data_IF_924513924026
#
_entry.id   IF_924513924026
#
_cell.length_a   1.000
_cell.length_b   1.000
_cell.length_c   1.000
_cell.angle_alpha   90.00
_cell.angle_beta   90.00
_cell.angle_gamma   90.00
#
_symmetry.space_group_name_H-M   'P 1'
#
loop_
_entity.id
_entity.type
_entity.pdbx_description
1 polymer ?
#
# COMPACT_ATOMS: atom_id res chain seq x y z
N UNK A 1 16.49 -13.18 -11.59
CA UNK A 1 15.11 -13.38 -10.90
C UNK A 1 14.49 -15.01 -11.17
N UNK A 2 14.69 -15.85 -11.51
CA UNK A 2 14.36 -17.06 -11.47
C UNK A 2 14.32 -17.76 -9.88
N UNK A 3 15.86 -18.31 -9.89
CA UNK A 3 16.43 -18.64 -8.62
C UNK A 3 15.81 -17.63 -7.51
N UNK A 4 15.68 -16.46 -7.75
CA UNK A 4 14.98 -15.89 -6.39
C UNK A 4 13.90 -15.98 -6.15
N UNK A 5 13.11 -16.16 -7.01
CA UNK A 5 11.49 -16.80 -7.02
C UNK A 5 11.43 -17.96 -6.36
N UNK A 6 12.15 -18.83 -6.65
CA UNK A 6 12.28 -20.25 -5.84
C UNK A 6 13.00 -20.44 -5.01
N UNK A 7 13.87 -19.29 -3.96
CA UNK A 7 13.92 -19.14 -2.86
C UNK A 7 13.07 -18.30 -2.18
N UNK A 8 12.31 -17.81 -2.45
CA UNK A 8 11.11 -16.98 -2.09
C UNK A 8 10.06 -17.87 -1.45
N UNK A 9 9.95 -18.85 -2.62
CA UNK A 9 9.03 -19.78 -2.85
C UNK A 9 9.17 -21.05 -2.35
N UNK A 10 10.36 -21.08 -1.50
CA UNK A 10 11.06 -22.06 -0.30
C UNK A 10 11.03 -23.49 -1.12
N UNK A 11 10.89 -23.23 -2.56
CA UNK A 11 11.74 -24.52 -3.22
C UNK A 11 13.15 -24.55 -3.67
N UNK A 12 13.61 -24.82 -2.28
CA UNK A 12 14.50 -25.43 -2.27
C UNK A 12 15.51 -26.22 -3.27
N UNK A 13 15.14 -27.58 -3.21
CA UNK A 13 15.71 -28.37 -4.47
C UNK A 13 15.68 -27.80 -5.98
N UNK A 14 14.40 -27.24 -6.31
CA UNK A 14 14.70 -26.26 -7.21
C UNK A 14 15.98 -25.41 -7.46
N UNK A 15 16.04 -24.61 -6.54
CA UNK A 15 16.87 -23.65 -6.51
C UNK A 15 17.83 -24.06 -6.17
N UNK A 16 18.31 -25.39 -5.83
CA UNK A 16 19.71 -25.54 -6.02
C UNK A 16 20.35 -26.22 -7.13
N UNK A 17 19.17 -26.50 -7.90
CA UNK A 17 19.29 -26.79 -9.40
C UNK A 17 20.20 -25.73 -10.38
N UNK A 18 19.61 -24.41 -9.84
CA UNK A 18 19.51 -23.65 -10.72
C UNK A 18 20.26 -22.34 -9.95
N UNK A 19 21.29 -22.38 -8.89
CA UNK A 19 21.99 -21.34 -8.44
C UNK A 19 23.03 -21.41 -9.51
N UNK A 20 23.69 -23.02 -9.99
CA UNK A 20 25.12 -22.35 -11.17
C UNK A 20 24.84 -21.98 -12.41
N UNK A 21 23.42 -21.43 -13.13
CA UNK A 21 23.46 -21.19 -13.77
C UNK A 21 22.96 -19.80 -13.66
N UNK A 22 23.27 -18.97 -12.32
CA UNK A 22 22.79 -17.62 -11.83
C UNK A 22 24.52 -17.01 -12.61
N UNK A 23 24.38 -15.58 -12.58
CA UNK A 23 25.49 -14.68 -12.67
C UNK A 23 26.41 -14.76 -11.29
N UNK A 24 27.93 -15.00 -12.10
CA UNK A 24 29.07 -15.07 -11.01
C UNK A 24 28.95 -14.34 -9.98
N UNK A 25 28.51 -13.17 -9.56
CA UNK A 25 28.55 -12.34 -8.87
C UNK A 25 27.26 -12.45 -7.70
N UNK A 26 26.40 -12.77 -8.30
CA UNK A 26 25.16 -13.21 -7.41
C UNK A 26 24.94 -14.45 -6.86
N UNK A 27 25.95 -15.21 -7.30
CA UNK A 27 25.78 -16.98 -6.89
C UNK A 27 26.45 -17.16 -5.59
N UNK A 28 27.10 -16.61 -4.50
CA UNK A 28 27.38 -16.98 -3.34
C UNK A 28 26.33 -16.54 -2.43
N UNK A 29 25.27 -15.40 -2.81
CA UNK A 29 24.23 -14.40 -2.24
C UNK A 29 23.15 -15.92 -2.42
N UNK A 30 22.96 -16.63 -3.34
CA UNK A 30 21.83 -17.10 -3.51
C UNK A 30 22.12 -18.83 -2.71
N UNK A 31 23.61 -19.12 -2.88
CA UNK A 31 24.14 -20.58 -1.78
C UNK A 31 24.25 -20.06 -0.58
N UNK A 32 24.01 -19.04 -0.25
CA UNK A 32 24.14 -18.49 0.89
C UNK A 32 22.80 -18.63 1.71
N UNK A 33 21.55 -18.16 0.96
CA UNK A 33 20.15 -18.43 1.54
C UNK A 33 19.72 -19.23 0.82
N UNK A 34 19.98 -20.09 0.02
CA UNK A 34 19.50 -22.12 0.42
C UNK A 34 19.77 -22.24 1.77
N UNK A 35 21.68 -22.44 2.07
CA UNK A 35 21.97 -22.89 3.11
C UNK A 35 21.46 -22.54 4.78
N UNK A 36 21.16 -20.91 4.16
CA UNK A 36 20.10 -20.32 5.62
C UNK A 36 19.24 -21.01 5.91
N UNK A 37 17.83 -21.33 4.84
CA UNK A 37 16.64 -21.59 4.87
C UNK A 37 16.51 -23.49 5.41
N UNK A 38 17.76 -24.36 4.34
CA UNK A 38 18.00 -25.69 4.82
C UNK A 38 18.50 -25.53 6.52
N UNK A 39 19.17 -24.80 7.07
CA UNK A 39 19.55 -24.71 8.22
C UNK A 39 21.23 -25.78 8.14
N UNK A 40 21.49 -25.12 7.02
CA UNK A 40 23.01 -26.44 6.87
C UNK A 40 24.30 -26.13 7.60
N UNK A 41 24.64 -26.91 7.72
CA UNK A 41 25.88 -26.30 8.92
C UNK A 41 26.94 -25.71 8.29
N UNK A 42 27.37 -25.03 7.38
CA UNK A 42 28.30 -24.21 6.43
C UNK A 42 27.05 -23.16 6.00
N UNK A 43 26.12 -22.48 6.61
CA UNK A 43 25.66 -21.91 6.32
C UNK A 43 26.24 -20.18 6.83
N UNK A 44 26.60 -19.91 7.86
CA UNK A 44 26.88 -19.27 8.32
C UNK A 44 28.52 -18.49 7.41
N UNK A 45 29.57 -19.96 7.28
CA UNK A 45 30.63 -19.86 6.16
C UNK A 45 30.19 -19.12 4.97
N UNK A 46 29.08 -19.61 4.41
CA UNK A 46 28.99 -19.41 2.96
C UNK A 46 27.93 -17.73 2.67
N UNK A 47 27.17 -17.46 4.01
CA UNK A 47 26.78 -15.82 4.67
C UNK A 47 28.17 -15.15 4.48
N UNK A 48 29.11 -15.43 4.98
CA UNK A 48 30.47 -14.38 5.31
C UNK A 48 31.30 -14.35 3.87
N UNK A 49 31.48 -15.44 2.85
CA UNK A 49 31.59 -15.39 1.54
C UNK A 49 30.60 -14.71 0.67
N UNK A 50 29.34 -14.64 0.92
CA UNK A 50 28.46 -13.44 0.06
C UNK A 50 28.73 -12.18 0.84
N UNK A 51 29.68 -11.74 1.89
CA UNK A 51 29.20 -10.63 2.38
C UNK A 51 29.32 -9.40 1.80
N UNK A 52 30.30 -9.20 0.18
CA UNK A 52 29.63 -8.14 -0.50
C UNK A 52 27.89 -7.85 -0.93
N UNK A 53 27.77 -8.54 -1.12
CA UNK A 53 26.08 -8.62 -1.42
C UNK A 53 25.20 -9.29 -0.04
N UNK A 54 25.43 -9.32 0.98
CA UNK A 54 24.66 -10.14 1.72
C UNK A 54 24.00 -9.25 2.43
N UNK A 55 23.61 -8.18 2.40
CA UNK A 55 22.86 -6.85 2.85
C UNK A 55 21.92 -6.01 1.86
N UNK A 56 22.30 -6.70 0.47
CA UNK A 56 21.61 -6.26 -0.76
C UNK A 56 21.11 -7.14 -1.79
N UNK A 57 20.83 -8.22 -0.97
CA UNK A 57 20.07 -9.35 -1.88
C UNK A 57 19.08 -9.96 -1.39
N UNK A 58 17.64 -9.66 -1.48
CA UNK A 58 16.45 -9.73 -1.19
C UNK A 58 16.23 -11.50 -0.26
N UNK A 59 16.24 -12.23 -1.21
CA UNK A 59 16.31 -13.33 -0.69
C UNK A 59 17.55 -14.49 0.37
N UNK A 60 18.31 -13.17 0.29
CA UNK A 60 19.54 -13.34 1.57
C UNK A 60 18.84 -12.65 2.54
N UNK A 61 18.49 -11.58 2.32
CA UNK A 61 18.53 -10.58 3.86
C UNK A 61 16.80 -11.54 4.58
N UNK A 62 15.60 -12.09 3.22
CA UNK A 62 14.71 -12.68 3.89
C UNK A 62 15.27 -14.21 5.08
N UNK A 63 16.28 -14.67 4.11
CA UNK A 63 16.63 -16.18 5.12
C UNK A 63 17.13 -15.70 6.28
N UNK A 64 18.02 -15.02 6.28
CA UNK A 64 19.07 -14.35 7.94
C UNK A 64 17.40 -13.91 8.73
N UNK A 65 16.81 -13.07 8.35
CA UNK A 65 15.63 -12.27 8.78
C UNK A 65 14.87 -13.56 9.84
N UNK A 66 14.82 -14.98 8.78
CA UNK A 66 13.63 -16.03 9.10
C UNK A 66 14.84 -16.52 10.35
N UNK A 67 15.81 -16.92 10.49
CA UNK A 67 16.91 -17.69 10.63
C UNK A 67 16.88 -17.02 12.41
N UNK A 68 16.81 -15.69 12.28
CA UNK A 68 17.37 -14.75 13.79
C UNK A 68 15.90 -15.29 14.42
N UNK A 69 15.04 -14.38 13.47
CA UNK A 69 13.47 -14.73 14.61
C UNK A 69 13.61 -16.20 14.62
N UNK A 70 13.86 -17.43 14.77
CA UNK A 70 13.95 -18.80 14.26
C UNK A 70 14.66 -19.25 15.80
N UNK A 71 15.60 -18.42 15.92
CA UNK A 71 16.77 -18.48 16.96
C UNK A 71 16.33 -17.40 17.95
N UNK A 72 15.11 -16.80 18.23
CA UNK A 72 14.36 -16.08 19.12
C UNK A 72 15.35 -14.43 19.16
N UNK A 73 16.28 -14.44 18.38
CA UNK A 73 16.73 -13.01 18.10
C UNK A 73 16.40 -11.96 16.84
N UNK A 74 14.91 -11.76 17.80
CA UNK A 74 13.66 -10.43 16.65
C UNK A 74 14.55 -9.16 16.86
N UNK A 75 15.27 -8.39 17.60
CA UNK A 75 16.13 -7.66 17.87
C UNK A 75 17.16 -7.60 16.23
N UNK A 76 17.85 -8.61 16.26
CA UNK A 76 18.91 -8.64 15.37
C UNK A 76 18.34 -9.06 13.82
N UNK A 77 17.09 -9.37 13.30
CA UNK A 77 16.04 -9.72 12.66
C UNK A 77 15.98 -7.82 12.43
N UNK A 78 15.64 -7.33 13.14
CA UNK A 78 14.89 -5.88 12.59
C UNK A 78 15.85 -4.89 12.23
N UNK A 79 17.54 -5.33 13.28
CA UNK A 79 18.68 -4.08 12.81
C UNK A 79 19.26 -4.60 11.35
N UNK A 80 19.27 -6.36 11.36
CA UNK A 80 19.45 -6.13 9.37
C UNK A 80 18.65 -5.62 8.75
N UNK A 81 17.36 -5.52 9.20
CA UNK A 81 16.33 -5.07 8.17
C UNK A 81 16.41 -3.52 8.23
N UNK A 82 16.63 -2.82 8.91
CA UNK A 82 16.61 -1.02 9.41
C UNK A 82 18.59 -0.80 8.27
N UNK A 83 19.68 -2.16 9.07
CA UNK A 83 20.22 -1.48 8.32
C UNK A 83 20.66 -1.81 6.98
N UNK A 84 20.08 -2.73 6.18
CA UNK A 84 20.34 -3.31 4.83
C UNK A 84 21.02 -2.13 4.34
N UNK A 85 21.58 -2.51 3.00
CA UNK A 85 22.11 -1.85 1.64
C UNK A 85 20.88 -1.55 0.93
N UNK A 86 20.77 -0.99 0.15
CA UNK A 86 19.83 -0.71 -1.34
C UNK A 86 20.08 -1.90 -2.25
N UNK A 87 18.74 -3.02 -2.21
CA UNK A 87 18.56 -3.89 -2.90
C UNK A 87 19.65 -3.67 -4.20
N UNK A 88 20.18 -4.96 -4.66
CA UNK A 88 21.15 -5.32 -5.97
C UNK A 88 20.15 -5.31 -7.29
N UNK A 89 18.88 -5.39 -6.59
CA UNK A 89 17.76 -5.88 -7.90
C UNK A 89 16.35 -5.93 -7.36
N UNK A 90 15.75 -5.32 -7.77
CA UNK A 90 14.16 -5.53 -7.44
C UNK A 90 13.62 -6.93 -6.67
N UNK A 91 12.86 -6.71 -5.97
CA UNK A 91 12.41 -7.81 -4.83
C UNK A 91 11.49 -8.48 -6.30
N UNK A 92 12.03 -10.19 -5.99
CA UNK A 92 11.10 -11.49 -6.57
C UNK A 92 9.66 -11.24 -6.26
N UNK A 93 9.55 -11.02 -5.26
CA UNK A 93 7.87 -10.73 -4.99
C UNK A 93 7.59 -9.69 -4.31
N UNK A 94 7.05 -8.25 -4.88
CA UNK A 94 7.10 -7.36 -3.83
C UNK A 94 6.41 -7.32 -3.15
N UNK A 95 4.74 -7.85 -3.00
CA UNK A 95 4.17 -8.31 -2.25
C UNK A 95 4.27 -8.76 -0.40
N UNK A 96 5.68 -9.92 -1.14
CA UNK A 96 5.80 -10.60 0.07
C UNK A 96 7.04 -10.04 0.95
N UNK A 97 8.22 -9.26 0.01
CA UNK A 97 9.12 -8.52 0.65
C UNK A 97 8.47 -7.16 1.32
N UNK A 98 7.27 -6.92 0.85
CA UNK A 98 6.25 -5.40 1.65
C UNK A 98 5.53 -6.33 2.80
N UNK A 99 5.34 -7.74 3.12
CA UNK A 99 4.75 -7.84 4.33
C UNK A 99 5.55 -8.17 5.36
N UNK A 100 7.17 -8.43 4.59
CA UNK A 100 8.01 -8.88 5.56
C UNK A 100 8.92 -7.77 6.47
N UNK A 101 8.67 -6.58 5.71
CA UNK A 101 9.28 -5.04 6.29
C UNK A 101 8.33 -5.01 7.22
N UNK A 102 6.67 -4.91 6.72
CA UNK A 102 5.68 -4.42 7.39
C UNK A 102 5.58 -4.87 9.02
N UNK A 103 6.01 -6.32 8.89
CA UNK A 103 5.83 -7.51 10.22
C UNK A 103 6.73 -6.67 11.08
N UNK A 104 7.62 -6.25 10.83
CA UNK A 104 9.03 -6.22 11.31
C UNK A 104 9.00 -4.77 11.98
N UNK A 105 8.54 -3.95 10.66
CA UNK A 105 8.42 -2.23 11.55
C UNK A 105 7.30 -1.80 12.19
N UNK A 106 6.18 -2.86 12.31
CA UNK A 106 4.98 -3.06 13.15
C UNK A 106 5.61 -3.39 14.53
N UNK A 107 6.32 -4.74 14.50
CA UNK A 107 6.93 -4.99 15.81
C UNK A 107 7.67 -4.27 16.64
N UNK A 108 8.41 -3.25 15.39
CA UNK A 108 9.79 -2.46 16.08
C UNK A 108 8.89 -1.28 16.95
N UNK A 109 7.53 -0.59 16.16
CA UNK A 109 6.94 0.23 16.60
C UNK A 109 6.17 0.34 18.30
N UNK A 110 5.91 -1.06 18.15
CA UNK A 110 4.78 -1.56 18.93
C UNK A 110 6.22 -1.85 20.60
N UNK A 111 7.30 -2.25 20.28
CA UNK A 111 8.34 -2.31 21.42
C UNK A 111 8.84 -0.68 21.45
N UNK A 112 8.69 0.52 20.84
CA UNK A 112 9.25 1.74 20.87
C UNK A 112 10.24 1.85 20.12
N UNK A 113 10.71 0.66 19.91
CA UNK A 113 12.09 1.32 18.50
C UNK A 113 12.10 1.49 17.87
N UNK A 114 11.18 3.17 17.69
CA UNK A 114 11.33 3.72 16.43
C UNK A 114 11.65 3.84 15.59
N UNK A 115 13.19 4.07 15.47
CA UNK A 115 14.12 4.97 14.72
C UNK A 115 14.76 2.85 13.82
N UNK A 116 14.15 2.29 14.35
CA UNK A 116 14.42 1.05 13.41
C UNK A 116 13.09 0.44 12.60
N UNK A 117 11.77 1.35 13.65
CA UNK A 117 10.61 1.23 13.02
C UNK A 117 10.46 2.07 11.50
N UNK A 118 11.05 2.90 11.47
CA UNK A 118 10.66 4.19 10.62
C UNK A 118 11.99 3.66 9.42
N UNK A 119 13.42 3.13 9.88
CA UNK A 119 14.43 2.64 8.20
C UNK A 119 13.90 1.35 8.16
N UNK A 120 13.34 0.51 8.59
CA UNK A 120 12.63 -0.60 7.75
C UNK A 120 11.46 0.07 7.12
N UNK A 121 10.54 0.84 7.77
CA UNK A 121 9.43 0.95 6.84
C UNK A 121 9.31 2.05 5.74
N UNK A 122 10.57 3.04 5.63
CA UNK A 122 10.81 3.97 4.75
C UNK A 122 11.44 3.70 3.16
N UNK A 123 12.32 2.42 3.75
CA UNK A 123 13.04 2.04 2.14
C UNK A 123 12.12 1.00 1.67
N UNK A 124 11.16 1.24 0.72
CA UNK A 124 10.21 0.88 -0.03
C UNK A 124 10.42 0.54 -1.81
N UNK A 125 11.03 1.84 -2.12
CA UNK A 125 10.79 2.39 -3.09
C UNK A 125 12.26 1.11 -4.44
N UNK A 126 13.25 0.55 -3.56
CA UNK A 126 14.29 0.34 -3.73
C UNK A 126 13.77 -1.34 -4.29
N UNK A 127 13.11 -1.64 -3.90
CA UNK A 127 12.30 -3.07 -4.11
C UNK A 127 11.36 -3.05 -5.52
N UNK A 128 11.21 -2.04 -6.55
CA UNK A 128 9.85 -1.69 -7.38
C UNK A 128 11.68 -1.66 -8.49
N UNK A 129 11.05 -2.31 -9.31
CA UNK A 129 11.48 -1.90 -10.32
C UNK A 129 11.50 -1.15 -11.27
N UNK A 130 12.65 -1.14 -12.12
CA UNK A 130 12.33 0.70 -12.95
C UNK A 130 11.58 0.70 -13.66
N UNK A 131 10.46 2.08 -13.90
CA UNK A 131 9.74 2.60 -14.66
C UNK A 131 7.94 1.77 -13.90
N UNK A 132 7.76 1.09 -12.91
CA UNK A 132 6.92 0.18 -12.25
C UNK A 132 5.91 1.39 -11.34
N UNK A 133 4.90 1.66 -11.77
CA UNK A 133 4.21 2.71 -10.84
C UNK A 133 3.45 1.88 -9.83
N UNK A 134 3.81 1.87 -8.69
CA UNK A 134 3.10 1.51 -7.69
C UNK A 134 1.52 1.54 -7.30
N UNK A 135 0.96 2.66 -8.18
CA UNK A 135 -0.66 2.89 -8.24
C UNK A 135 -0.97 1.81 -9.24
N UNK A 136 -0.17 1.03 -10.19
CA UNK A 136 -0.60 0.24 -11.29
C UNK A 136 -0.42 -0.93 -10.69
N UNK A 137 0.18 -1.48 -9.60
CA UNK A 137 0.16 -2.71 -8.66
C UNK A 137 -1.31 -3.49 -8.41
N UNK A 138 -1.19 -4.42 -7.66
CA UNK A 138 -2.78 -5.32 -7.34
C UNK A 138 -2.52 -4.28 -6.15
N UNK A 139 -4.08 -4.62 -5.96
CA UNK A 139 -4.30 -4.07 -4.45
C UNK A 139 -3.77 -4.60 -3.39
N UNK A 140 -3.68 -6.08 -2.79
CA UNK A 140 -2.69 -6.07 -1.83
C UNK A 140 -1.19 -5.91 -1.62
N UNK A 141 -0.40 -5.44 -3.25
CA UNK A 141 0.86 -5.03 -3.56
C UNK A 141 0.91 -3.53 -2.51
N UNK A 142 -0.05 -2.50 -3.14
CA UNK A 142 -0.05 -1.68 -3.12
C UNK A 142 -0.46 -1.05 -1.51
N UNK A 143 -1.69 -2.22 -1.09
CA UNK A 143 -2.14 -1.94 0.67
C UNK A 143 -1.08 -2.06 1.62
N UNK A 144 -0.12 -2.81 1.44
CA UNK A 144 1.06 -3.17 2.37
C UNK A 144 2.27 -1.59 1.70
N UNK A 145 2.58 -1.37 0.54
CA UNK A 145 3.26 -0.10 0.86
C UNK A 145 2.68 1.19 1.08
N UNK A 146 1.57 1.12 1.14
CA UNK A 146 0.54 2.24 1.69
C UNK A 146 0.82 1.91 3.13
N UNK A 147 0.59 0.90 3.65
CA UNK A 147 1.16 0.68 5.10
C UNK A 147 2.28 0.86 5.81
N UNK A 148 3.44 0.52 4.94
CA UNK A 148 4.25 0.77 5.02
C UNK A 148 5.04 2.60 5.26
N UNK A 149 4.11 3.04 4.04
CA UNK A 149 4.76 4.77 4.22
C UNK A 149 3.66 5.29 5.32
N UNK A 150 2.98 5.24 5.43
CA UNK A 150 1.71 5.13 6.92
C UNK A 150 2.54 5.70 7.88
N UNK A 151 3.13 3.69 8.46
CA UNK A 151 3.87 3.45 9.17
C UNK A 151 5.28 4.65 8.98
N UNK A 152 5.37 4.46 8.55
CA UNK A 152 7.49 5.53 8.41
C UNK A 152 6.79 6.82 8.89
N UNK A 153 5.65 7.62 8.02
CA UNK A 153 5.47 8.86 7.85
C UNK A 153 4.86 9.43 9.26
N UNK A 154 3.80 8.52 9.78
CA UNK A 154 3.62 8.70 10.99
C UNK A 154 4.46 8.80 12.54
N UNK A 155 5.60 7.21 12.39
CA UNK A 155 6.69 7.39 13.76
C UNK A 155 7.51 8.61 13.04
N UNK A 156 8.03 9.22 11.98
CA UNK A 156 8.81 10.09 11.90
C UNK A 156 8.14 11.29 12.12
N UNK A 157 7.06 11.97 12.17
CA UNK A 157 6.48 13.12 12.72
C UNK A 157 6.18 12.86 14.10
N UNK A 158 5.25 12.15 14.59
CA UNK A 158 4.85 11.99 15.92
C UNK A 158 5.99 11.48 16.78
N UNK A 159 6.62 10.42 16.85
CA UNK A 159 7.97 10.42 17.47
C UNK A 159 9.50 10.38 17.63
N UNK A 160 9.82 10.56 15.98
CA UNK A 160 11.32 11.04 16.14
C UNK A 160 11.32 12.60 15.79
N UNK A 161 10.40 13.14 15.74
CA UNK A 161 10.48 14.55 15.45
C UNK A 161 10.97 15.29 14.49
N UNK A 162 10.94 14.21 13.33
CA UNK A 162 11.71 14.47 11.73
C UNK A 162 10.36 14.52 11.05
N UNK A 163 9.69 15.85 10.88
CA UNK A 163 8.78 16.54 9.31
C UNK A 163 9.07 16.27 7.98
N UNK A 164 10.38 16.72 8.10
CA UNK A 164 10.60 16.35 6.80
C UNK A 164 10.51 15.28 6.11
N UNK A 165 10.69 14.00 6.86
CA UNK A 165 10.50 12.85 6.13
C UNK A 165 9.47 12.48 6.57
N UNK A 166 8.75 12.86 6.95
CA UNK A 166 7.13 12.85 7.17
C UNK A 166 6.62 12.98 5.94
N UNK A 167 6.87 14.32 5.41
CA UNK A 167 6.45 14.02 4.23
C UNK A 167 6.39 13.63 3.17
N UNK A 168 7.78 13.26 2.50
CA UNK A 168 8.08 11.91 2.11
C UNK A 168 7.32 11.23 2.15
N UNK A 169 6.87 10.10 3.03
CA UNK A 169 6.46 9.15 3.49
C UNK A 169 4.32 9.36 3.23
N UNK A 170 3.97 10.35 3.51
CA UNK A 170 3.17 10.57 3.52
C UNK A 170 2.54 11.34 1.72
N UNK A 171 3.17 11.78 1.27
CA UNK A 171 3.52 11.78 -0.39
C UNK A 171 3.20 10.93 -1.04
N UNK A 172 4.26 9.24 -0.85
CA UNK A 172 4.09 8.32 -1.47
C UNK A 172 2.79 7.37 -0.80
N UNK A 173 2.56 7.50 0.41
CA UNK A 173 1.12 6.90 0.38
C UNK A 173 -0.25 7.54 -0.01
N UNK A 174 -0.14 8.99 -0.85
CA UNK A 174 -1.19 9.52 -1.63
C UNK A 174 -0.73 8.99 -2.85
N UNK A 175 0.59 9.04 -3.06
CA UNK A 175 0.74 8.57 -4.78
C UNK A 175 0.32 7.16 -5.33
N UNK A 176 0.22 6.03 -4.23
CA UNK A 176 -0.03 4.78 -4.10
C UNK A 176 -1.18 4.36 -4.33
N UNK A 177 -2.33 5.52 -4.16
CA UNK A 177 -3.86 5.35 -3.44
C UNK A 177 -4.87 5.72 -4.64
N UNK A 178 -5.95 4.37 -4.62
CA UNK A 178 -6.07 4.83 -6.02
C UNK A 178 -7.87 5.93 -5.50
N UNK A 179 -8.34 5.34 -4.09
CA UNK A 179 -9.06 6.04 -3.67
C UNK A 179 -9.46 7.18 -3.12
N UNK A 180 -10.20 8.34 -3.54
CA UNK A 180 -10.43 10.03 -2.84
C UNK A 180 -9.70 9.76 -1.52
N UNK A 181 -10.35 9.41 -0.73
CA UNK A 181 -10.59 9.12 0.73
C UNK A 181 -8.61 8.83 1.08
N UNK A 182 -8.15 7.86 0.24
CA UNK A 182 -6.92 7.26 1.22
C UNK A 182 -5.84 8.61 0.37
N UNK A 183 -6.16 9.05 -0.98
CA UNK A 183 -5.27 10.11 -1.39
C UNK A 183 -5.25 11.29 -0.73
N UNK A 184 -6.52 11.84 -0.40
CA UNK A 184 -6.53 13.33 0.62
C UNK A 184 -6.50 13.11 1.77
N UNK A 185 -6.14 12.13 2.05
CA UNK A 185 -5.80 11.83 4.00
C UNK A 185 -4.30 11.85 3.82
N UNK A 186 -3.21 11.02 2.58
CA UNK A 186 -1.93 11.24 2.70
C UNK A 186 -1.73 12.95 2.16
N UNK A 187 -2.22 13.49 1.32
CA UNK A 187 -2.04 14.78 0.68
C UNK A 187 -2.02 15.24 2.18
N UNK A 188 -3.23 15.66 3.17
CA UNK A 188 -3.51 16.17 4.27
C UNK A 188 -2.21 16.00 5.09
N UNK A 189 -1.85 14.66 5.41
CA UNK A 189 -0.77 14.83 6.21
C UNK A 189 0.83 14.63 5.81
N UNK A 190 0.61 14.97 4.36
CA UNK A 190 2.46 15.41 4.19
C UNK A 190 1.86 17.29 4.39
N UNK A 191 0.95 17.99 4.00
CA UNK A 191 0.43 19.57 4.47
C UNK A 191 1.26 19.68 5.86
N UNK A 192 0.14 18.55 6.70
CA UNK A 192 0.43 18.91 8.23
C UNK A 192 1.87 18.50 8.56
N UNK A 193 2.92 17.85 8.35
CA UNK A 193 3.77 17.70 8.00
C UNK A 193 4.83 18.64 7.45
N UNK A 194 4.76 19.02 6.62
CA UNK A 194 5.55 20.22 5.47
C UNK A 194 5.19 21.29 6.55
N UNK A 195 3.91 22.11 7.39
CA UNK A 195 3.64 23.30 8.31
C UNK A 195 4.41 22.83 9.32
N UNK A 196 4.64 21.80 10.15
CA UNK A 196 5.17 21.70 11.40
C UNK A 196 6.95 21.34 11.19
N UNK A 197 7.37 20.97 10.07
CA UNK A 197 8.76 21.30 9.21
C UNK A 197 9.12 22.87 9.15
N UNK A 198 8.28 23.97 9.31
CA UNK A 198 8.12 25.38 8.98
C UNK A 198 8.48 25.35 7.58
N UNK A 199 8.03 24.52 6.50
CA UNK A 199 7.47 25.04 5.38
C UNK A 199 6.48 25.10 4.25
N UNK A 200 5.84 26.21 5.08
CA UNK A 200 4.24 27.11 4.44
C UNK A 200 4.08 26.77 3.08
N UNK A 201 4.98 26.77 2.29
CA UNK A 201 4.97 26.83 0.54
C UNK A 201 4.60 25.59 0.57
N UNK A 202 5.15 24.22 1.11
CA UNK A 202 4.60 22.99 0.44
C UNK A 202 3.91 22.70 1.54
N UNK A 203 3.64 23.35 1.95
CA UNK A 203 2.07 22.81 3.32
C UNK A 203 0.82 23.37 2.47
N UNK A 204 1.14 24.57 1.92
CA UNK A 204 -0.11 25.00 0.92
C UNK A 204 -0.03 24.21 -0.20
N UNK A 205 0.61 23.75 -0.85
CA UNK A 205 0.76 23.06 -1.95
C UNK A 205 -0.43 21.94 -2.02
N UNK A 206 0.29 21.13 -0.72
CA UNK A 206 -0.76 19.88 -0.31
C UNK A 206 -1.87 20.01 0.24
N UNK A 207 -2.12 21.06 0.79
CA UNK A 207 -3.83 21.30 1.24
C UNK A 207 -4.46 21.72 -0.20
N UNK A 208 -4.04 22.02 -0.94
CA UNK A 208 -4.50 22.79 -2.04
C UNK A 208 -4.50 20.83 -2.92
N UNK A 209 -3.93 20.20 -3.17
CA UNK A 209 -4.16 18.82 -3.67
C UNK A 209 -4.93 18.25 -3.15
N UNK A 210 -4.99 18.05 -1.79
CA UNK A 210 -6.31 17.61 -0.60
C UNK A 210 -7.71 18.33 -1.19
N UNK A 211 -7.70 19.39 -1.39
CA UNK A 211 -9.18 20.11 -1.33
C UNK A 211 -9.81 19.89 -2.34
N UNK A 212 -8.71 19.45 -3.39
CA UNK A 212 -9.67 18.64 -4.65
C UNK A 212 -10.58 17.73 -4.06
N UNK A 213 -10.31 16.89 -3.54
CA UNK A 213 -11.48 15.72 -3.11
C UNK A 213 -12.22 16.21 -1.74
N UNK A 214 -12.63 17.45 -1.75
CA UNK A 214 -13.85 17.94 -0.81
C UNK A 214 -14.69 17.34 -0.28
N UNK A 215 -15.35 16.46 -0.97
CA UNK A 215 -16.78 15.78 -0.60
C UNK A 215 -15.52 14.26 0.13
N UNK A 216 -14.56 14.13 0.52
CA UNK A 216 -14.24 13.23 1.49
C UNK A 216 -13.53 14.02 2.33
N UNK A 217 -13.11 13.58 4.38
CA UNK A 217 -12.84 14.38 5.57
C UNK A 217 -11.77 14.59 5.50
N UNK A 218 -10.41 14.39 4.80
CA UNK A 218 -9.19 14.92 5.03
C UNK A 218 -9.44 16.66 3.64
N UNK A 219 -9.92 16.20 2.37
CA UNK A 219 -10.51 17.45 1.84
C UNK A 219 -10.93 18.33 2.46
N UNK A 220 -12.22 18.33 2.98
CA UNK A 220 -12.69 19.58 3.89
C UNK A 220 -11.88 20.04 5.20
N UNK A 221 -11.07 19.35 5.87
CA UNK A 221 -9.48 19.86 6.44
C UNK A 221 -8.76 20.35 5.73
N UNK A 222 -8.74 20.15 4.72
CA UNK A 222 -7.43 21.23 3.73
C UNK A 222 -8.26 21.97 3.81
N UNK A 223 -9.38 22.13 2.99
CA UNK A 223 -10.24 23.53 2.71
C UNK A 223 -9.97 24.67 3.88
N UNK A 224 -10.23 24.00 4.97
CA UNK A 224 -10.15 24.68 6.54
C UNK A 224 -8.93 25.49 6.22
N UNK A 225 -7.75 24.37 6.09
CA UNK A 225 -6.47 24.78 6.37
C UNK A 225 -5.99 26.17 5.42
N UNK A 226 -6.70 25.99 4.44
CA UNK A 226 -6.22 27.03 3.26
C UNK A 226 -7.25 28.27 3.54
N UNK A 227 -8.27 28.05 4.69
CA UNK A 227 -9.62 29.01 5.06
C UNK A 227 -10.28 29.39 3.64
N UNK A 228 -10.79 28.34 2.90
CA UNK A 228 -11.38 28.28 2.13
C UNK A 228 -13.08 27.95 2.15
N UNK A 229 -13.84 28.26 1.82
CA UNK A 229 -15.32 27.69 2.16
C UNK A 229 -15.28 26.23 1.02
N UNK A 230 -16.39 25.66 1.44
CA UNK A 230 -16.65 24.41 1.39
C UNK A 230 -17.24 24.92 -0.49
N UNK A 231 -16.89 24.18 -2.00
CA UNK A 231 -17.32 24.35 -3.20
C UNK A 231 -18.80 24.22 -3.18
N UNK A 232 -19.39 24.93 -3.75
CA UNK A 232 -21.02 25.04 -3.45
C UNK A 232 -21.30 23.46 -4.83
N UNK A 233 -21.05 22.72 -3.87
CA UNK A 233 -22.03 21.00 -4.47
C UNK A 233 -23.27 21.77 -5.72
N UNK A 234 -23.18 21.57 -6.37
CA UNK A 234 -24.49 21.69 -7.56
C UNK A 234 -25.49 20.97 -7.16
N UNK A 235 -26.64 21.12 -6.46
CA UNK A 235 -27.67 20.23 -6.50
C UNK A 235 -28.13 20.12 -7.61
N UNK A 236 -27.73 18.62 -7.89
CA UNK A 236 -28.60 18.12 -8.77
C UNK A 236 -29.64 17.83 -9.04
N UNK A 237 -30.08 18.78 -9.97
CA UNK A 237 -32.19 19.09 -9.47
C UNK A 237 -32.42 17.58 -9.90
N UNK A 238 -33.52 17.41 -8.62
CA UNK A 238 -33.83 16.17 -8.59
C UNK A 238 -35.26 15.85 -9.72
N UNK A 239 -34.24 15.68 -11.17
CA UNK A 239 -35.00 14.66 -12.40
C UNK A 239 -34.65 13.38 -12.36
N UNK A 240 -36.14 12.78 -11.80
CA UNK A 240 -36.34 11.66 -11.64
C UNK A 240 -35.54 10.61 -13.08
N UNK A 241 -34.59 9.85 -12.69
CA UNK A 241 -34.01 9.33 -14.33
C UNK A 241 -35.13 8.72 -14.77
N UNK A 242 -35.91 9.24 -15.58
CA UNK A 242 -36.46 8.49 -16.94
C UNK A 242 -35.77 7.37 -17.29
N UNK A 243 -35.77 6.00 -16.43
CA UNK A 243 -35.47 5.04 -16.91
C UNK A 243 -35.85 4.40 -18.33
N UNK A 244 -35.79 4.19 -19.53
CA UNK A 244 -36.27 4.43 -20.42
C UNK A 244 -36.46 3.11 -20.72
N UNK A 245 -37.89 2.54 -20.47
CA UNK A 245 -38.33 1.12 -20.32
C UNK A 245 -37.77 0.71 -22.22
N UNK A 246 -37.06 -0.49 -21.79
CA UNK A 246 -36.47 -1.19 -22.52
C UNK A 246 -34.12 -1.31 -22.66
N UNK A 247 -34.01 -0.77 -21.54
CA UNK A 247 -32.47 -0.97 -21.63
C UNK A 247 -32.21 -0.85 -20.11
N UNK A 248 -32.80 -1.44 -19.17
CA UNK A 248 -32.04 -1.69 -17.74
C UNK A 248 -30.88 -2.80 -17.40
N UNK A 249 -29.86 -2.31 -17.06
CA UNK A 249 -28.82 -3.57 -17.38
C UNK A 249 -28.98 -4.62 -16.18
N UNK A 250 -28.94 -5.80 -16.30
CA UNK A 250 -29.19 -6.79 -15.72
C UNK A 250 -29.02 -6.89 -14.42
N UNK A 251 -27.96 -5.84 -14.10
CA UNK A 251 -27.52 -5.53 -12.65
C UNK A 251 -28.72 -4.76 -11.51
N UNK A 252 -28.98 -3.36 -12.22
CA UNK A 252 -30.19 -2.10 -11.95
C UNK A 252 -31.55 -3.52 -11.53
N UNK A 253 -31.88 -4.79 -12.00
CA UNK A 253 -32.83 -5.39 -12.11
C UNK A 253 -32.81 -6.55 -11.02
N UNK A 254 -31.60 -6.75 -10.79
CA UNK A 254 -31.17 -7.60 -9.91
C UNK A 254 -31.28 -6.49 -8.35
N UNK A 255 -30.88 -5.36 -8.10
CA UNK A 255 -30.59 -4.86 -7.57
C UNK A 255 -32.30 -4.38 -7.06
N UNK A 256 -33.18 -3.99 -7.54
CA UNK A 256 -34.41 -4.23 -7.40
C UNK A 256 -35.17 -5.41 -7.16
N UNK A 257 -35.11 -6.43 -7.78
CA UNK A 257 -35.33 -7.60 -7.02
C UNK A 257 -34.53 -7.79 -5.60
N UNK A 258 -33.31 -7.78 -5.27
CA UNK A 258 -32.81 -7.89 -3.71
C UNK A 258 -32.99 -6.66 -3.26
N UNK A 259 -33.62 -6.02 -3.50
CA UNK A 259 -34.80 -4.74 -2.98
C UNK A 259 -36.12 -5.50 -2.21
N UNK A 260 -36.46 -5.93 -2.66
CA UNK A 260 -38.04 -6.73 -2.42
C UNK A 260 -37.85 -8.27 -1.66
N UNK A 261 -36.83 -9.19 -2.05
CA UNK A 261 -36.54 -10.29 -2.14
C UNK A 261 -35.38 -10.57 -1.44
N UNK A 262 -34.41 -9.78 -0.99
CA UNK A 262 -33.09 -10.05 -0.39
C UNK A 262 -32.70 -9.55 0.51
N UNK A 263 -31.39 -9.38 1.62
CA UNK A 263 -31.52 -8.98 2.77
C UNK A 263 -30.64 -7.84 2.12
N UNK A 264 -30.36 -6.73 3.22
CA UNK A 264 -29.84 -5.39 3.41
C UNK A 264 -28.55 -5.68 2.97
N UNK A 265 -27.40 -6.84 3.00
CA UNK A 265 -26.25 -7.42 2.46
C UNK A 265 -26.60 -7.03 0.95
N UNK A 266 -27.18 -8.34 0.35
CA UNK A 266 -27.84 -8.44 -0.99
C UNK A 266 -27.68 -7.32 -1.75
N UNK A 267 -28.80 -5.78 -1.40
CA UNK A 267 -29.09 -4.75 -1.94
C UNK A 267 -28.00 -4.12 -1.66
N UNK A 268 -26.90 -3.92 -0.82
CA UNK A 268 -25.36 -3.39 -0.87
C UNK A 268 -24.47 -4.08 -1.46
N UNK A 269 -24.22 -5.27 -2.12
CA UNK A 269 -23.46 -6.08 -2.84
C UNK A 269 -23.83 -5.62 -4.30
N UNK A 270 -25.37 -5.38 -4.81
CA UNK A 270 -25.83 -5.32 -6.57
C UNK A 270 -25.43 -3.86 -6.54
N UNK A 271 -25.70 -2.45 -5.48
CA UNK A 271 -25.16 -1.31 -5.81
C UNK A 271 -23.70 -1.18 -6.29
N UNK A 272 -22.79 -2.20 -5.09
CA UNK A 272 -21.55 -1.96 -5.35
C UNK A 272 -21.18 -2.86 -6.67
N UNK A 273 -21.23 -3.54 -7.28
CA UNK A 273 -21.49 -3.99 -8.34
C UNK A 273 -21.63 -3.08 -9.52
N UNK A 274 -23.31 -2.38 -9.23
CA UNK A 274 -23.47 -1.26 -10.33
C UNK A 274 -22.22 -0.14 -10.32
N UNK A 275 -22.09 0.26 -9.01
CA UNK A 275 -20.63 1.10 -9.47
C UNK A 275 -19.52 0.74 -10.28
N UNK A 276 -18.87 -0.67 -9.66
CA UNK A 276 -17.75 -1.18 -10.48
C UNK A 276 -17.79 -1.38 -11.77
N UNK A 277 -18.96 -1.86 -12.64
CA UNK A 277 -19.37 -1.82 -13.77
C UNK A 277 -20.12 -0.31 -14.81
N UNK A 278 -19.78 0.79 -13.93
CA UNK A 278 -20.84 1.99 -14.17
C UNK A 278 -19.87 2.25 -15.76
N UNK A 279 -20.16 2.28 -16.83
CA UNK A 279 -19.78 3.09 -17.96
C UNK A 279 -19.63 4.82 -18.21
N UNK A 280 -21.01 4.78 -17.52
CA UNK A 280 -21.17 6.37 -17.76
C UNK A 280 -21.85 7.12 -16.51
N UNK A 281 -22.24 8.44 -16.83
CA UNK A 281 -23.00 9.33 -15.71
C UNK A 281 -24.27 8.45 -15.42
N UNK A 282 -24.83 7.88 -16.88
CA UNK A 282 -25.84 7.45 -16.56
C UNK A 282 -26.41 6.39 -15.79
N UNK A 283 -25.38 5.84 -15.40
CA UNK A 283 -25.86 4.49 -14.85
C UNK A 283 -25.61 4.85 -13.43
N UNK A 284 -24.55 6.02 -13.05
CA UNK A 284 -24.72 6.38 -11.67
C UNK A 284 -26.00 7.12 -11.31
N UNK A 285 -26.53 8.18 -12.03
CA UNK A 285 -27.71 8.37 -11.97
C UNK A 285 -29.10 7.47 -11.90
N UNK A 286 -29.38 6.24 -12.81
CA UNK A 286 -29.55 5.52 -12.41
C UNK A 286 -29.89 4.52 -10.71
N UNK A 287 -28.28 4.21 -10.46
CA UNK A 287 -28.34 4.08 -9.39
C UNK A 287 -28.76 4.80 -8.05
N UNK A 288 -28.81 6.16 -8.51
CA UNK A 288 -29.41 7.01 -7.23
C UNK A 288 -31.02 7.04 -7.40
N UNK A 289 -31.00 7.09 -8.42
CA UNK A 289 -32.87 7.13 -8.52
C UNK A 289 -33.42 5.78 -8.21
N UNK A 290 -32.64 4.90 -8.38
CA UNK A 290 -33.35 3.35 -7.22
C UNK A 290 -32.80 3.53 -6.20
N UNK A 291 -32.01 3.92 -5.44
CA UNK A 291 -31.69 4.02 -3.81
C UNK A 291 -33.02 5.22 -3.62
N UNK A 292 -33.09 6.04 -4.24
CA UNK A 292 -34.31 7.12 -3.37
C UNK A 292 -35.29 6.08 -3.43
N UNK A 293 -35.85 5.82 -4.63
CA UNK A 293 -37.37 5.13 -4.54
C UNK A 293 -36.92 3.42 -3.81
N UNK A 294 -36.22 3.09 -3.08
CA UNK A 294 -35.76 1.96 -1.80
C UNK A 294 -36.23 2.58 -0.63
N UNK A 295 -35.49 3.72 -0.44
CA UNK A 295 -35.68 4.38 0.81
C UNK A 295 -33.99 4.49 1.45
N UNK A 296 -33.29 4.10 0.69
CA UNK A 296 -31.90 4.08 0.98
C UNK A 296 -30.85 4.75 0.76
N UNK A 297 -30.77 5.85 1.29
CA UNK A 297 -29.89 7.35 0.65
C UNK A 297 -28.86 6.62 0.39
N UNK A 298 -28.23 5.72 1.95
CA UNK A 298 -26.88 5.16 1.74
C UNK A 298 -26.14 4.28 0.51
N UNK A 299 -27.09 3.80 -0.47
CA UNK A 299 -26.83 3.00 -1.62
C UNK A 299 -26.47 4.20 -2.51
N UNK A 300 -26.77 4.94 -2.29
CA UNK A 300 -26.56 6.02 -3.18
C UNK A 300 -24.90 6.85 -3.55
N UNK A 301 -24.73 7.07 -1.81
CA UNK A 301 -23.37 7.09 -1.81
C UNK A 301 -22.20 5.88 -2.50
N UNK A 302 -22.89 4.72 -2.24
CA UNK A 302 -21.87 3.69 -2.78
C UNK A 302 -21.85 3.40 -4.06
N UNK A 303 -22.95 3.85 -5.07
CA UNK A 303 -22.97 3.75 -6.46
C UNK A 303 -21.41 5.50 -7.38
#
# INVERSE_FOLDING_TARGET
AHVDRLLWASSTSAAERWIAYTSPHRRPAFAAALATRLKAADADFKVQEARASADSEASLIAARVDALRASGNSFGARTLLANRSTLAAPAPVLKDWYQLLLTHAQAAKEDGQYDLAYRIASRVDDAVPAGVLMLDQDIATRDRYTSLTWLAGSVALEKLGRPRDAVAMFERYAAAAKSPQTRSKGLYWAGKAAAKANDTTSASRFYERASVFYESFFGQLALEQLRRPMPNVPQVAAAAPVIAAGSVPDVLLAAALASKYGSWRDQSNFFRAIALNADGKEDYVAAVGLSRKLGRPDLAVMA
#
